data_IF_352143882232
#
_entry.id   IF_352143882232
#
_cell.length_a   1.000
_cell.length_b   1.000
_cell.length_c   1.000
_cell.angle_alpha   90.00
_cell.angle_beta   90.00
_cell.angle_gamma   90.00
#
_symmetry.space_group_name_H-M   'P 1'
#
loop_
_entity.id
_entity.type
_entity.pdbx_description
1 polymer ?
#
# COMPACT_ATOMS: atom_id res chain seq x y z
N UNK A 1 41.46 -8.89 -26.58
CA UNK A 1 41.62 -7.37 -24.51
C UNK A 1 40.31 -6.71 -24.98
N UNK A 2 39.19 -7.32 -23.79
CA UNK A 2 38.93 -7.77 -22.48
C UNK A 2 38.68 -5.99 -22.10
N UNK A 3 37.19 -6.47 -21.25
CA UNK A 3 36.74 -6.32 -20.26
C UNK A 3 36.28 -4.37 -20.47
N UNK A 4 35.04 -4.23 -20.86
CA UNK A 4 33.94 -3.37 -20.44
C UNK A 4 32.31 -3.59 -20.89
N UNK A 5 31.97 -4.74 -20.26
CA UNK A 5 30.90 -4.94 -20.25
C UNK A 5 30.41 -4.92 -18.36
N UNK A 6 30.22 -4.18 -18.46
CA UNK A 6 29.47 -4.80 -16.56
C UNK A 6 29.61 -2.90 -15.87
N UNK A 7 28.35 -2.29 -16.13
CA UNK A 7 27.51 -1.54 -14.98
C UNK A 7 26.48 -1.03 -15.45
N UNK A 8 25.28 -1.56 -15.73
CA UNK A 8 24.00 -0.93 -15.76
C UNK A 8 23.21 -2.22 -14.93
N UNK A 9 23.29 -2.14 -13.34
CA UNK A 9 22.28 -2.92 -12.95
C UNK A 9 22.37 -2.07 -11.79
N UNK A 10 20.93 -1.61 -11.09
CA UNK A 10 20.80 -0.95 -10.28
C UNK A 10 19.67 0.46 -9.85
N UNK A 11 18.78 0.40 -10.83
CA UNK A 11 17.82 1.21 -10.81
C UNK A 11 16.28 0.57 -11.36
N UNK A 12 15.98 -0.42 -10.47
CA UNK A 12 14.94 -1.51 -10.66
C UNK A 12 14.76 -2.07 -9.76
N UNK A 13 14.09 -1.79 -8.31
CA UNK A 13 13.88 -2.93 -7.57
C UNK A 13 12.47 -2.27 -6.75
N UNK A 14 11.53 -1.28 -7.13
CA UNK A 14 10.57 -0.70 -6.34
C UNK A 14 9.18 -1.45 -7.45
N UNK A 15 9.58 -2.38 -7.71
CA UNK A 15 8.48 -3.04 -8.54
C UNK A 15 8.53 -4.68 -7.82
N UNK A 16 6.73 -4.38 -7.12
CA UNK A 16 6.29 -6.12 -6.85
C UNK A 16 7.26 -6.81 -7.69
N UNK A 17 7.24 -7.88 -6.94
CA UNK A 17 7.36 -9.35 -7.88
C UNK A 17 6.14 -9.47 -9.08
N UNK A 18 6.46 -9.38 -10.69
CA UNK A 18 5.59 -9.62 -11.50
C UNK A 18 5.85 -10.69 -11.22
N UNK A 19 5.59 -11.70 -11.00
CA UNK A 19 5.22 -13.37 -11.36
C UNK A 19 4.24 -13.56 -12.48
N UNK A 20 4.52 -13.35 -13.67
CA UNK A 20 3.61 -13.85 -14.37
C UNK A 20 3.01 -15.68 -14.41
N UNK A 21 2.08 -15.72 -14.10
CA UNK A 21 1.48 -16.87 -14.34
C UNK A 21 0.06 -17.08 -15.42
N UNK A 22 0.39 -17.80 -16.68
CA UNK A 22 -0.72 -17.80 -17.33
C UNK A 22 -2.13 -18.58 -16.78
N UNK A 23 -3.50 -17.70 -16.41
CA UNK A 23 -4.14 -18.98 -16.25
C UNK A 23 -5.40 -17.97 -16.92
N UNK A 24 -5.95 -18.84 -18.00
CA UNK A 24 -7.17 -18.15 -19.37
C UNK A 24 -8.38 -18.10 -18.26
N UNK A 25 -8.97 -17.01 -17.80
CA UNK A 25 -10.06 -16.23 -17.74
C UNK A 25 -10.98 -15.51 -18.46
N UNK A 26 -12.17 -15.57 -18.96
CA UNK A 26 -12.85 -14.70 -20.06
C UNK A 26 -12.92 -13.25 -20.37
N UNK A 27 -12.13 -12.58 -19.37
CA UNK A 27 -12.61 -11.32 -19.70
C UNK A 27 -11.15 -10.58 -20.12
N UNK A 28 -11.24 -11.04 -21.60
CA UNK A 28 -10.47 -10.16 -22.59
C UNK A 28 -8.33 -10.87 -22.12
N UNK A 29 -8.61 -11.51 -21.36
CA UNK A 29 -7.32 -11.58 -21.30
C UNK A 29 -6.11 -10.76 -20.19
N UNK A 30 -7.45 -9.93 -19.36
CA UNK A 30 -6.39 -9.43 -18.52
C UNK A 30 -6.18 -9.79 -16.98
N UNK A 31 -5.06 -9.57 -16.14
CA UNK A 31 -4.92 -10.29 -15.22
C UNK A 31 -4.44 -9.29 -14.19
N UNK A 32 -4.72 -9.07 -12.70
CA UNK A 32 -4.86 -7.89 -12.06
C UNK A 32 -2.95 -7.99 -11.49
N UNK A 33 -2.39 -6.77 -11.70
CA UNK A 33 -1.14 -6.36 -11.15
C UNK A 33 -0.95 -5.72 -10.01
N UNK A 34 -2.18 -5.42 -9.71
CA UNK A 34 -1.57 -4.33 -8.75
C UNK A 34 -3.09 -4.51 -7.31
N UNK A 35 -3.16 -4.98 -6.68
CA UNK A 35 -4.33 -5.08 -5.78
C UNK A 35 -4.56 -3.78 -4.80
N UNK A 36 -5.61 -3.09 -4.65
CA UNK A 36 -6.07 -2.12 -3.42
C UNK A 36 -7.14 -2.30 -2.77
N UNK A 37 -7.45 -3.19 -1.56
CA UNK A 37 -8.43 -3.91 -1.17
C UNK A 37 -8.80 -2.96 0.46
N UNK A 38 -10.06 -2.54 0.41
CA UNK A 38 -10.35 -1.97 1.28
C UNK A 38 -12.03 -2.53 2.19
N UNK A 39 -12.60 -2.48 3.37
CA UNK A 39 -13.55 -3.13 4.03
C UNK A 39 -14.73 -1.96 2.53
N UNK A 40 -14.53 -0.84 2.30
CA UNK A 40 -15.78 -0.30 1.45
C UNK A 40 -15.11 -0.62 -0.17
N UNK A 41 -14.66 -0.90 -0.59
CA UNK A 41 -14.78 -1.31 -2.05
C UNK A 41 -13.05 -2.19 -2.23
N UNK A 42 -12.81 -2.53 -3.51
CA UNK A 42 -11.74 -3.53 -4.36
C UNK A 42 -11.05 -2.55 -5.76
N UNK A 43 -10.23 -1.35 -5.35
CA UNK A 43 -9.69 -1.37 -6.75
C UNK A 43 -8.57 -2.13 -7.44
N UNK A 44 -8.23 -2.80 -8.68
CA UNK A 44 -7.60 -3.42 -9.13
C UNK A 44 -6.30 -2.52 -10.39
N UNK A 45 -5.68 -2.35 -10.33
CA UNK A 45 -4.74 -2.48 -11.87
C UNK A 45 -4.06 -3.71 -12.53
N UNK A 46 -4.72 -3.27 -13.68
CA UNK A 46 -4.64 -4.63 -14.38
C UNK A 46 -3.13 -4.81 -15.25
N UNK A 47 -2.89 -5.99 -15.63
CA UNK A 47 -1.31 -6.12 -16.21
C UNK A 47 -1.70 -5.01 -17.55
N UNK A 48 -2.78 -4.65 -17.89
CA UNK A 48 -2.76 -3.68 -19.42
C UNK A 48 -2.92 -2.36 -18.78
N UNK A 49 -2.85 -1.88 -17.83
CA UNK A 49 -3.02 -0.05 -16.94
C UNK A 49 -4.10 -0.14 -17.17
N UNK A 50 -5.10 -0.88 -17.44
CA UNK A 50 -6.74 -0.34 -17.06
C UNK A 50 -7.25 -0.64 -15.27
N UNK A 51 -7.23 0.41 -15.06
CA UNK A 51 -7.94 0.13 -13.91
C UNK A 51 -9.37 0.24 -13.62
N UNK A 52 -9.81 -0.71 -12.30
CA UNK A 52 -10.79 -1.39 -12.04
C UNK A 52 -11.51 -0.78 -11.02
N UNK A 53 -12.62 -1.10 -10.33
CA UNK A 53 -13.09 -1.17 -9.33
C UNK A 53 -14.62 -1.62 -8.95
N UNK A 54 -15.03 -2.04 -7.81
CA UNK A 54 -15.91 -2.35 -7.17
C UNK A 54 -15.84 -2.14 -5.77
N UNK A 55 -17.43 -2.18 -5.75
CA UNK A 55 -17.72 -1.67 -4.16
C UNK A 55 -17.96 0.12 -4.02
N UNK A 56 -17.50 0.80 -3.08
CA UNK A 56 -17.60 2.50 -2.91
C UNK A 56 -16.56 2.80 -4.16
N UNK A 57 -16.61 3.13 -4.75
CA UNK A 57 -15.82 3.76 -6.08
C UNK A 57 -15.40 5.24 -5.74
N UNK A 58 -14.43 5.52 -5.77
CA UNK A 58 -13.81 7.12 -5.47
C UNK A 58 -14.43 7.68 -7.26
N UNK A 59 -15.26 8.34 -6.72
CA UNK A 59 -15.82 9.00 -8.34
C UNK A 59 -15.54 10.72 -7.32
N UNK A 60 -15.39 11.38 -8.39
CA UNK A 60 -15.06 12.97 -7.80
C UNK A 60 -16.48 13.48 -7.44
N UNK A 61 -17.52 13.30 -8.09
CA UNK A 61 -18.77 14.31 -8.18
C UNK A 61 -19.99 13.56 -7.55
N UNK A 62 -19.41 11.74 -6.67
CA UNK A 62 -20.79 11.32 -6.17
C UNK A 62 -19.84 10.50 -5.21
N UNK A 63 -19.76 10.73 -4.08
CA UNK A 63 -19.26 9.87 -2.99
C UNK A 63 -20.11 8.52 -2.68
N UNK A 64 -21.04 8.93 -2.84
CA UNK A 64 -22.15 7.58 -2.61
C UNK A 64 -22.41 6.94 -4.19
N UNK A 65 -21.72 6.57 -4.95
CA UNK A 65 -21.83 5.35 -5.82
C UNK A 65 -21.38 4.24 -5.58
N UNK A 66 -21.77 3.37 -5.34
CA UNK A 66 -21.81 2.00 -4.72
C UNK A 66 -21.89 1.13 -6.26
N UNK A 67 -21.26 0.54 -6.69
CA UNK A 67 -20.76 -0.52 -7.89
C UNK A 67 -20.98 -1.92 -7.33
N UNK A 68 -22.36 -2.72 -7.62
CA UNK A 68 -22.32 -3.78 -7.74
C UNK A 68 -21.41 -4.83 -8.42
N UNK A 69 -21.10 -4.31 -9.54
CA UNK A 69 -20.06 -4.71 -10.63
C UNK A 69 -18.54 -4.23 -10.78
N UNK A 70 -17.85 -5.04 -11.23
CA UNK A 70 -16.49 -4.27 -11.54
C UNK A 70 -16.60 -3.87 -12.80
N UNK A 71 -16.19 -2.62 -12.93
CA UNK A 71 -16.34 -1.00 -13.26
C UNK A 71 -15.09 -0.52 -14.19
N UNK A 72 -14.74 -0.51 -14.97
CA UNK A 72 -13.46 0.07 -15.73
C UNK A 72 -13.54 1.60 -15.38
N UNK A 73 -12.59 2.45 -15.33
CA UNK A 73 -12.57 3.54 -14.34
C UNK A 73 -11.35 4.18 -14.95
N UNK A 74 -10.08 4.16 -15.54
CA UNK A 74 -9.01 4.47 -15.89
C UNK A 74 -8.59 3.72 -16.95
N UNK A 75 -7.80 4.37 -17.78
CA UNK A 75 -6.48 3.17 -18.81
C UNK A 75 -5.45 4.19 -18.58
N UNK A 76 -4.64 3.22 -19.78
CA UNK A 76 -2.78 3.82 -19.81
C UNK A 76 -2.07 3.89 -18.51
N UNK A 77 -2.61 2.99 -17.63
CA UNK A 77 -2.06 3.38 -16.06
C UNK A 77 -0.74 2.61 -15.64
N UNK A 78 -0.05 3.34 -15.19
CA UNK A 78 1.39 2.85 -14.91
C UNK A 78 1.23 2.35 -13.80
N UNK A 79 1.22 3.41 -12.50
CA UNK A 79 1.23 3.23 -11.06
C UNK A 79 -0.41 4.24 -10.32
N UNK A 80 -0.96 3.35 -10.10
CA UNK A 80 -1.84 4.05 -8.54
C UNK A 80 -1.24 4.19 -7.28
N UNK A 81 -1.22 5.55 -7.39
CA UNK A 81 -0.64 6.34 -6.10
C UNK A 81 -1.71 6.61 -4.95
N UNK A 82 -2.82 7.09 -5.37
CA UNK A 82 -4.05 6.96 -4.44
C UNK A 82 -5.47 6.71 -5.42
N UNK A 83 -6.25 7.09 -4.80
CA UNK A 83 -7.65 6.53 -5.23
C UNK A 83 -8.21 7.42 -6.60
N UNK A 84 -7.49 9.12 -6.19
CA UNK A 84 -7.42 10.14 -7.31
C UNK A 84 -6.23 10.37 -7.82
N UNK A 85 -4.95 9.78 -7.61
CA UNK A 85 -3.60 10.43 -8.07
C UNK A 85 -3.12 9.12 -8.84
N UNK A 86 -2.79 9.50 -10.10
CA UNK A 86 -1.85 7.84 -10.66
C UNK A 86 -0.41 8.76 -12.00
N UNK A 87 -0.28 7.90 -11.97
CA UNK A 87 0.92 7.90 -12.96
C UNK A 87 0.62 7.13 -14.32
N UNK A 88 0.84 7.59 -15.34
CA UNK A 88 0.48 6.79 -16.85
C UNK A 88 1.61 5.95 -17.69
N UNK A 89 1.80 5.50 -18.48
CA UNK A 89 2.72 4.88 -19.03
C UNK A 89 3.87 5.41 -19.82
N UNK A 90 3.50 7.11 -19.79
CA UNK A 90 4.30 8.07 -20.20
C UNK A 90 5.33 8.66 -19.21
N UNK A 91 4.82 8.50 -18.24
CA UNK A 91 5.33 9.06 -16.80
C UNK A 91 4.82 10.44 -16.42
N UNK A 92 3.65 10.49 -17.18
CA UNK A 92 2.32 11.80 -16.61
C UNK A 92 1.25 11.47 -15.60
N UNK A 93 2.30 12.48 -14.60
CA UNK A 93 1.16 12.76 -13.56
C UNK A 93 -0.10 12.99 -13.56
N UNK A 94 -1.15 12.38 -12.89
CA UNK A 94 -2.51 13.35 -12.86
C UNK A 94 -2.74 13.06 -11.96
N UNK A 95 -4.09 14.12 -11.28
CA UNK A 95 -4.83 13.84 -10.42
C UNK A 95 -6.43 14.12 -11.39
N UNK A 96 -7.59 13.34 -10.48
CA UNK A 96 -8.79 13.50 -10.28
C UNK A 96 -9.18 14.47 -10.13
N UNK A 97 -10.17 15.51 -10.36
CA UNK A 97 -10.26 16.80 -10.25
C UNK A 97 -11.72 17.41 -10.81
N UNK A 98 -12.70 16.71 -10.33
CA UNK A 98 -14.19 17.41 -10.56
C UNK A 98 -14.60 16.27 -11.25
N UNK A 99 -14.30 15.31 -11.44
CA UNK A 99 -14.58 14.20 -12.36
C UNK A 99 -13.26 13.66 -13.39
N UNK A 100 -12.78 14.97 -13.81
CA UNK A 100 -11.73 15.07 -14.86
C UNK A 100 -10.62 14.30 -14.83
N UNK A 101 -9.85 14.05 -15.18
CA UNK A 101 -8.33 13.50 -15.33
C UNK A 101 -7.79 15.27 -15.70
N UNK A 102 -6.53 15.36 -14.57
CA UNK A 102 -5.83 16.93 -14.84
C UNK A 102 -4.24 15.89 -14.92
N UNK A 103 -3.51 16.29 -15.81
CA UNK A 103 -2.42 16.34 -15.69
C UNK A 103 -1.51 17.00 -15.41
N UNK A 104 -0.99 17.29 -14.07
CA UNK A 104 -0.11 18.29 -13.39
C UNK A 104 1.28 17.93 -13.15
N UNK A 105 1.97 16.96 -13.83
CA UNK A 105 3.27 16.91 -14.39
C UNK A 105 3.84 15.96 -15.24
N UNK A 106 5.08 16.08 -15.95
CA UNK A 106 5.61 15.01 -16.31
C UNK A 106 6.98 14.47 -16.36
N UNK A 107 7.50 12.86 -16.87
CA UNK A 107 8.74 12.10 -16.31
C UNK A 107 8.82 11.86 -14.80
N UNK A 108 7.28 11.95 -14.16
CA UNK A 108 7.36 11.53 -12.60
C UNK A 108 7.33 9.94 -12.55
N UNK A 109 8.17 9.64 -11.95
CA UNK A 109 8.69 8.31 -11.77
C UNK A 109 7.84 7.79 -10.62
N UNK A 110 7.64 8.55 -9.62
CA UNK A 110 7.10 8.34 -8.50
C UNK A 110 6.39 9.15 -7.74
N UNK A 111 5.31 9.10 -6.61
CA UNK A 111 4.57 10.00 -5.81
C UNK A 111 3.96 9.32 -5.04
N UNK A 112 3.45 10.50 -3.84
CA UNK A 112 3.29 9.36 -2.66
C UNK A 112 2.00 10.71 -2.03
N UNK A 113 0.86 10.31 -1.65
CA UNK A 113 0.08 11.56 -1.55
C UNK A 113 -1.51 11.23 -1.82
N UNK A 114 -2.37 12.43 -1.56
CA UNK A 114 -3.51 12.85 -2.14
C UNK A 114 -3.86 13.74 -3.44
N UNK A 115 -4.86 13.69 -3.49
CA UNK A 115 -5.25 14.77 -4.79
C UNK A 115 -5.62 16.25 -4.06
N UNK A 116 -4.91 16.50 -2.62
CA UNK A 116 -5.04 17.49 -1.52
C UNK A 116 -3.71 17.75 -1.47
N UNK A 117 -2.82 17.18 -1.50
CA UNK A 117 -1.02 17.16 -1.61
C UNK A 117 -0.50 16.20 -1.63
N UNK A 118 0.34 16.19 -2.50
CA UNK A 118 1.17 15.33 -2.51
C UNK A 118 2.86 15.65 -2.93
N UNK A 119 3.59 14.74 -2.38
CA UNK A 119 5.17 14.82 -3.46
C UNK A 119 5.31 13.62 -4.15
N UNK A 120 6.26 14.32 -5.06
CA UNK A 120 6.37 13.59 -6.74
C UNK A 120 8.40 13.50 -6.46
N UNK A 121 8.51 12.37 -7.37
CA UNK A 121 9.89 12.64 -8.23
C UNK A 121 10.16 12.41 -9.53
N UNK A 122 11.20 12.88 -9.65
CA UNK A 122 11.41 12.88 -11.58
C UNK A 122 12.25 12.15 -11.50
N UNK A 123 12.33 11.66 -12.86
CA UNK A 123 13.81 10.33 -13.18
C UNK A 123 14.84 10.87 -12.83
N UNK A 124 15.09 11.41 -13.01
CA UNK A 124 16.53 12.77 -12.30
C UNK A 124 16.86 12.57 -11.05
N UNK A 125 15.80 12.95 -10.11
CA UNK A 125 15.92 12.70 -8.56
C UNK A 125 15.58 13.67 -8.14
N UNK A 126 14.74 14.53 -9.21
CA UNK A 126 14.19 16.20 -8.64
C UNK A 126 12.89 15.85 -7.58
N UNK A 127 12.86 16.65 -6.61
CA UNK A 127 11.69 16.67 -5.80
C UNK A 127 10.57 17.55 -6.17
N UNK A 128 9.48 17.23 -6.01
CA UNK A 128 8.11 18.23 -6.12
C UNK A 128 6.70 18.39 -5.01
N UNK A 129 6.31 18.91 -5.00
CA UNK A 129 5.37 19.48 -4.32
C UNK A 129 4.17 20.07 -4.82
N UNK A 130 2.74 19.15 -4.73
CA UNK A 130 1.53 19.55 -5.37
C UNK A 130 0.27 19.83 -3.96
N UNK A 131 -0.60 20.54 -4.06
CA UNK A 131 -1.66 20.72 -3.76
C UNK A 131 -1.96 22.15 -2.60
N UNK A 132 -3.09 21.80 -1.54
CA UNK A 132 -3.18 22.65 -0.62
C UNK A 132 -2.33 22.50 0.66
N UNK A 133 -2.34 23.41 1.67
CA UNK A 133 -1.30 23.35 2.67
C UNK A 133 -2.92 22.73 3.94
N UNK A 134 -2.92 22.10 4.82
CA UNK A 134 -1.11 21.47 5.08
C UNK A 134 -1.10 19.85 4.49
N UNK A 135 -1.89 19.86 3.81
CA UNK A 135 -1.46 18.27 3.11
C UNK A 135 -0.68 18.27 2.20
N UNK A 136 -0.15 19.26 1.56
CA UNK A 136 1.10 19.08 0.57
C UNK A 136 2.79 18.91 1.75
N UNK A 137 2.27 19.04 2.65
CA UNK A 137 3.58 19.32 3.91
C UNK A 137 4.29 20.40 4.20
N UNK A 138 3.53 21.66 3.78
CA UNK A 138 3.80 22.96 3.52
C UNK A 138 3.02 23.83 3.95
N UNK A 139 3.76 25.22 4.33
CA UNK A 139 2.73 26.20 4.68
C UNK A 139 1.94 26.98 4.00
N UNK A 140 2.59 26.68 2.81
CA UNK A 140 1.52 27.45 1.60
C UNK A 140 1.32 26.32 0.21
N UNK A 141 -0.19 26.79 -0.53
CA UNK A 141 -0.50 26.40 -1.28
C UNK A 141 0.78 26.55 -2.75
N UNK A 142 0.21 24.91 -3.31
CA UNK A 142 1.21 24.91 -4.60
C UNK A 142 0.37 24.52 -5.61
N UNK A 143 -0.21 25.53 -6.12
CA UNK A 143 -1.77 25.52 -7.48
C UNK A 143 -0.82 24.37 -8.85
N UNK A 144 0.64 24.26 -8.86
CA UNK A 144 1.19 23.77 -10.03
C UNK A 144 2.05 23.10 -9.23
N UNK A 145 2.51 21.46 -9.98
CA UNK A 145 3.82 20.91 -9.46
C UNK A 145 4.93 21.99 -9.51
N UNK A 146 5.53 22.14 -8.28
CA UNK A 146 6.62 22.81 -8.14
C UNK A 146 7.79 22.02 -7.52
N UNK A 147 8.64 22.61 -7.82
CA UNK A 147 10.11 22.09 -7.48
C UNK A 147 10.53 22.25 -6.30
N UNK A 148 10.96 21.39 -5.68
CA UNK A 148 11.88 21.89 -3.80
C UNK A 148 13.36 21.49 -4.05
N UNK A 149 13.82 22.46 -3.85
CA UNK A 149 15.17 22.45 -4.10
C UNK A 149 15.80 21.88 -2.64
N UNK A 150 15.40 21.97 -1.07
CA UNK A 150 15.57 21.39 -0.21
C UNK A 150 16.48 20.12 0.05
N UNK A 151 16.04 19.10 -0.39
CA UNK A 151 16.37 17.85 -0.87
C UNK A 151 16.92 17.00 -2.32
N UNK A 152 17.77 16.85 -2.67
CA UNK A 152 18.31 16.22 -3.71
C UNK A 152 18.22 14.61 -3.98
N UNK A 153 18.44 14.33 -4.89
CA UNK A 153 18.97 12.97 -5.64
C UNK A 153 18.02 12.19 -4.72
N UNK A 154 16.83 11.98 -4.85
CA UNK A 154 15.63 11.62 -4.20
C UNK A 154 15.05 10.57 -4.99
N UNK A 155 15.11 9.30 -4.88
CA UNK A 155 14.64 8.28 -5.15
C UNK A 155 13.33 7.32 -4.59
N UNK A 156 12.77 7.76 -3.34
CA UNK A 156 11.91 7.46 -2.97
C UNK A 156 10.85 8.94 -2.39
N UNK A 157 9.89 8.83 -2.07
CA UNK A 157 8.58 9.52 -1.05
C UNK A 157 7.88 8.64 -0.53
N UNK A 158 7.83 9.00 0.89
CA UNK A 158 6.14 8.25 1.25
C UNK A 158 5.75 9.50 2.18
N UNK A 159 4.12 9.36 2.41
CA UNK A 159 3.42 9.65 3.39
C UNK A 159 2.85 9.04 4.18
N UNK A 160 2.47 9.54 5.56
CA UNK A 160 1.95 8.75 6.81
C UNK A 160 0.07 8.93 6.16
N UNK A 161 -0.28 7.72 6.20
CA UNK A 161 -1.76 7.28 6.40
C UNK A 161 -2.27 8.95 5.43
N UNK A 162 -3.53 8.66 6.06
CA UNK A 162 -4.31 9.86 5.50
C UNK A 162 -4.23 11.43 5.88
N UNK A 163 -3.41 11.32 6.70
CA UNK A 163 -2.86 12.67 7.06
C UNK A 163 -1.57 13.33 5.82
N UNK A 164 -1.90 13.20 5.22
CA UNK A 164 -0.90 13.64 3.58
C UNK A 164 0.18 14.82 3.88
N UNK A 165 0.14 15.12 5.17
CA UNK A 165 1.00 16.64 5.47
C UNK A 165 1.98 15.88 6.03
N UNK A 166 2.53 15.07 5.96
CA UNK A 166 3.75 14.15 6.46
C UNK A 166 4.15 13.26 5.31
N UNK A 167 5.49 13.61 5.34
CA UNK A 167 6.40 12.72 4.37
C UNK A 167 7.84 12.20 4.86
N UNK A 168 7.95 11.33 4.03
CA UNK A 168 9.66 11.03 4.28
C UNK A 168 10.05 10.86 2.99
N UNK A 169 10.98 11.50 2.72
CA UNK A 169 11.90 11.02 1.65
C UNK A 169 13.14 10.39 1.62
N UNK A 170 13.70 9.62 1.28
CA UNK A 170 14.80 8.54 0.63
C UNK A 170 15.75 9.05 -0.71
N UNK A 171 17.06 9.56 -0.27
CA UNK A 171 18.07 9.89 -1.25
C UNK A 171 18.50 8.51 -1.55
N UNK A 172 19.14 8.82 -2.54
CA UNK A 172 20.26 7.58 -3.30
C UNK A 172 21.57 7.78 -2.32
N UNK A 173 22.25 8.00 -1.85
CA UNK A 173 23.10 7.65 -0.49
C UNK A 173 22.66 7.00 0.60
N UNK A 174 21.43 7.12 0.92
CA UNK A 174 20.35 5.93 1.83
C UNK A 174 19.96 7.35 3.36
N UNK A 175 20.36 8.59 3.13
CA UNK A 175 19.69 9.50 3.95
C UNK A 175 18.03 9.54 4.27
N UNK A 176 17.46 9.15 4.93
CA UNK A 176 16.21 9.97 5.01
C UNK A 176 15.95 11.24 5.79
N UNK A 177 15.12 11.95 4.84
CA UNK A 177 14.44 13.02 5.65
C UNK A 177 12.81 12.86 5.74
N UNK A 178 12.42 13.76 6.90
CA UNK A 178 11.23 13.71 7.44
C UNK A 178 10.97 14.72 7.15
N UNK A 179 9.23 15.22 6.24
CA UNK A 179 8.53 16.98 6.11
C UNK A 179 7.33 16.67 7.01
N UNK A 180 7.30 17.32 7.61
CA UNK A 180 5.76 18.12 8.45
C UNK A 180 5.44 19.13 8.02
N UNK A 181 4.06 19.82 8.16
CA UNK A 181 3.54 20.97 7.70
C UNK A 181 4.71 21.97 9.01
N UNK A 182 4.55 23.49 8.40
CA UNK A 182 5.31 24.50 8.97
C UNK A 182 7.01 24.05 9.19
N UNK A 183 7.31 22.85 9.19
CA UNK A 183 8.67 22.25 9.24
C UNK A 183 9.46 22.45 8.34
N UNK A 184 11.15 22.71 8.69
CA UNK A 184 11.85 22.22 7.31
C UNK A 184 12.20 20.89 7.08
N UNK A 185 12.71 20.17 6.13
CA UNK A 185 13.61 19.12 6.06
C UNK A 185 13.78 18.68 7.05
N UNK A 186 14.05 17.69 8.14
CA UNK A 186 14.90 17.36 8.54
C UNK A 186 15.37 15.86 8.75
N UNK A 187 16.75 15.69 8.50
CA UNK A 187 17.17 14.22 8.44
C UNK A 187 16.51 13.52 9.77
N UNK A 188 16.52 12.45 9.60
CA UNK A 188 16.16 11.38 10.78
C UNK A 188 17.11 9.97 10.50
N UNK A 189 17.55 9.77 9.66
CA UNK A 189 18.36 8.09 9.31
C UNK A 189 19.12 8.17 8.21
N UNK A 190 20.10 7.42 8.37
CA UNK A 190 21.20 7.02 6.90
C UNK A 190 21.06 5.43 6.84
N UNK A 191 21.92 5.33 6.19
CA UNK A 191 22.42 3.95 5.90
C UNK A 191 21.04 3.28 5.30
N UNK A 192 19.63 4.03 5.23
CA UNK A 192 18.39 3.31 4.61
C UNK A 192 18.37 3.00 3.22
N UNK A 193 18.00 1.55 3.14
CA UNK A 193 17.89 0.83 1.51
C UNK A 193 16.21 1.17 1.34
N UNK A 194 15.05 1.32 1.57
CA UNK A 194 13.83 1.76 1.76
C UNK A 194 12.74 2.16 2.70
N UNK A 195 12.55 3.17 2.18
CA UNK A 195 10.96 3.41 3.05
C UNK A 195 10.17 2.95 2.70
N UNK A 196 8.85 3.13 3.40
CA UNK A 196 7.46 2.45 3.47
C UNK A 196 6.41 3.01 4.30
N UNK A 197 5.72 3.74 4.39
CA UNK A 197 4.95 4.86 5.93
C UNK A 197 5.83 5.49 6.46
N UNK A 198 5.76 5.01 7.23
CA UNK A 198 6.49 5.36 8.93
C UNK A 198 7.34 4.19 8.70
N UNK A 199 7.78 3.01 8.07
CA UNK A 199 8.69 1.88 8.37
C UNK A 199 10.37 2.67 7.56
N UNK A 200 10.88 2.03 7.99
CA UNK A 200 12.35 2.15 7.32
C UNK A 200 13.55 0.83 7.14
N UNK A 201 13.81 0.34 6.09
CA UNK A 201 14.37 -0.72 6.01
C UNK A 201 16.03 -0.48 5.80
N UNK A 202 16.89 -0.52 6.75
CA UNK A 202 18.29 -0.36 6.64
C UNK A 202 18.99 -1.14 5.20
N UNK A 203 20.47 -1.09 5.05
CA UNK A 203 21.11 -1.84 4.04
C UNK A 203 21.48 -2.89 4.71
N UNK A 204 21.26 -3.48 5.90
CA UNK A 204 21.38 -4.64 6.41
C UNK A 204 20.17 -5.49 6.93
N UNK A 205 18.79 -5.35 6.39
CA UNK A 205 17.61 -5.73 6.29
C UNK A 205 17.18 -5.07 7.79
N UNK A 206 17.23 -4.41 8.45
CA UNK A 206 16.99 -4.47 10.11
C UNK A 206 15.63 -3.21 9.59
N UNK A 207 14.48 -3.77 10.02
CA UNK A 207 13.35 -2.46 10.04
C UNK A 207 13.20 -1.82 11.24
N UNK A 208 13.01 -0.72 11.14
CA UNK A 208 12.34 0.99 12.11
C UNK A 208 11.41 1.20 11.88
N UNK A 209 10.84 1.16 12.92
CA UNK A 209 9.51 2.27 12.44
C UNK A 209 9.86 3.84 13.52
N UNK A 210 9.15 4.91 12.23
CA UNK A 210 9.29 6.19 13.07
C UNK A 210 7.96 6.26 13.79
N UNK A 211 8.30 7.03 14.83
CA UNK A 211 6.79 7.34 15.70
C UNK A 211 7.12 8.99 16.19
N UNK A 212 5.94 9.41 16.78
CA UNK A 212 6.34 10.76 17.23
C UNK A 212 7.25 10.77 18.76
N UNK A 213 7.44 9.61 19.31
CA UNK A 213 8.70 9.75 19.68
C UNK A 213 10.63 9.04 19.60
N UNK A 214 10.08 9.26 18.41
CA UNK A 214 11.45 8.98 17.06
C UNK A 214 11.49 7.81 16.38
N UNK A 215 12.70 7.33 16.69
CA UNK A 215 12.80 5.98 15.59
C UNK A 215 12.77 4.63 16.60
N UNK A 216 12.04 3.61 16.30
CA UNK A 216 12.56 2.61 17.22
C UNK A 216 13.00 1.31 16.45
N UNK A 217 13.86 0.31 16.51
CA UNK A 217 14.23 -0.49 16.01
C UNK A 217 13.27 -1.94 16.61
N UNK A 218 12.91 -2.24 15.53
CA UNK A 218 12.06 -3.43 15.16
C UNK A 218 13.01 -4.62 15.06
N UNK A 219 12.44 -5.72 15.38
CA UNK A 219 13.34 -6.79 14.94
C UNK A 219 13.43 -7.56 13.94
N UNK A 220 14.72 -8.13 13.59
CA UNK A 220 15.86 -8.40 12.49
C UNK A 220 14.68 -9.29 11.26
N UNK A 221 14.86 -9.15 10.16
CA UNK A 221 14.01 -10.45 9.24
C UNK A 221 12.44 -10.14 8.98
N UNK A 222 12.08 -8.81 9.57
CA UNK A 222 10.70 -8.54 9.46
C UNK A 222 10.12 -8.28 8.07
N UNK A 223 9.44 -8.68 6.96
CA UNK A 223 8.79 -8.05 6.17
C UNK A 223 7.16 -7.37 6.52
N UNK A 224 7.92 -5.75 5.49
CA UNK A 224 6.73 -5.21 5.51
C UNK A 224 5.72 -5.44 4.43
N UNK A 225 4.57 -5.46 5.02
CA UNK A 225 3.52 -5.35 4.31
C UNK A 225 2.42 -4.21 4.21
N UNK A 226 2.87 -3.41 3.24
CA UNK A 226 1.82 -2.30 3.31
C UNK A 226 0.67 -2.69 2.54
N UNK A 227 -0.57 -2.25 3.57
CA UNK A 227 -1.57 -2.14 1.99
C UNK A 227 -1.32 -0.43 2.56
N UNK A 228 -2.01 0.33 1.50
CA UNK A 228 -1.50 1.50 0.93
C UNK A 228 -2.48 2.58 2.20
N UNK A 229 -3.19 2.41 2.95
CA UNK A 229 -3.55 2.83 4.27
C UNK A 229 -2.57 2.16 5.60
N UNK A 230 -2.06 3.09 6.03
CA UNK A 230 -1.37 3.57 6.79
C UNK A 230 -2.15 2.55 8.44
N UNK A 231 -3.14 2.65 8.60
CA UNK A 231 -4.08 2.01 9.79
C UNK A 231 -4.03 0.13 9.68
N UNK A 232 -3.50 -0.14 7.92
CA UNK A 232 -3.34 -1.60 8.53
C UNK A 232 -1.80 -2.07 7.76
N UNK A 233 -0.79 -1.41 8.70
CA UNK A 233 0.54 -2.17 8.26
C UNK A 233 1.04 -3.43 8.56
N UNK A 234 0.91 -4.62 8.23
CA UNK A 234 1.41 -5.78 8.54
C UNK A 234 2.93 -6.19 8.60
N UNK A 235 3.23 -6.74 9.46
CA UNK A 235 4.69 -7.26 9.59
C UNK A 235 4.63 -8.68 9.97
N UNK A 236 5.32 -9.62 8.66
CA UNK A 236 4.94 -10.81 8.79
C UNK A 236 6.54 -11.18 9.10
N UNK A 237 6.81 -12.02 10.01
CA UNK A 237 8.07 -12.99 10.41
C UNK A 237 7.80 -14.06 9.80
N UNK A 238 8.71 -15.33 9.31
CA UNK A 238 8.35 -16.69 9.32
C UNK A 238 7.19 -17.30 8.36
N UNK A 239 7.14 -16.23 7.64
CA UNK A 239 5.78 -16.15 6.74
C UNK A 239 4.31 -16.36 7.35
N UNK A 240 4.23 -15.50 8.94
CA UNK A 240 2.96 -15.32 9.74
C UNK A 240 2.97 -13.67 10.03
N UNK A 241 2.03 -13.63 10.39
CA UNK A 241 1.62 -11.59 11.08
C UNK A 241 2.50 -12.18 12.35
N UNK A 242 3.66 -11.11 12.56
CA UNK A 242 3.87 -10.83 13.88
C UNK A 242 3.30 -9.70 14.59
N UNK A 243 3.10 -8.74 13.96
CA UNK A 243 2.55 -7.58 14.29
C UNK A 243 1.45 -7.06 13.30
N UNK A 244 0.40 -5.83 13.84
CA UNK A 244 -0.12 -5.51 13.44
C UNK A 244 -0.45 -4.00 13.74
N UNK A 245 -0.71 -3.34 13.29
CA UNK A 245 -0.91 -1.67 13.35
C UNK A 245 -1.84 -1.04 12.99
N UNK A 246 -3.22 -1.25 13.57
CA UNK A 246 -4.37 -0.68 12.75
C UNK A 246 -5.11 0.61 13.57
N UNK A 247 -5.52 1.25 13.45
CA UNK A 247 -6.31 2.80 14.43
C UNK A 247 -5.21 2.89 16.06
N UNK A 248 -4.05 2.90 15.86
CA UNK A 248 -3.19 3.12 16.77
C UNK A 248 -3.13 2.09 17.95
N UNK A 249 -3.84 1.03 17.80
CA UNK A 249 -3.67 -0.04 18.64
C UNK A 249 -2.35 -1.18 18.05
N UNK A 250 -1.22 -1.16 19.22
CA UNK A 250 -0.68 -2.28 18.72
C UNK A 250 -1.23 -3.30 19.10
N UNK A 251 -0.86 -4.59 18.01
CA UNK A 251 -1.04 -6.11 18.48
C UNK A 251 0.05 -6.65 18.68
N UNK A 252 0.78 -6.95 20.11
CA UNK A 252 1.75 -7.43 20.42
C UNK A 252 1.33 -9.07 20.50
N UNK A 253 2.27 -9.82 19.72
CA UNK A 253 2.35 -11.01 19.81
C UNK A 253 2.24 -12.12 21.68
N UNK A 254 2.54 -11.29 22.23
CA UNK A 254 3.25 -11.02 23.93
C UNK A 254 1.95 -10.82 24.65
N UNK A 255 0.48 -10.44 24.05
CA UNK A 255 -0.63 -9.86 24.75
C UNK A 255 -1.16 -10.99 24.79
N UNK A 256 -1.54 -11.85 26.02
CA UNK A 256 -2.24 -13.41 25.71
C UNK A 256 -4.11 -13.04 25.43
N UNK A 257 -4.58 -12.20 24.94
CA UNK A 257 -5.54 -12.26 24.54
C UNK A 257 -5.51 -12.12 22.50
N UNK A 258 -4.17 -11.89 22.61
CA UNK A 258 -4.03 -11.63 21.07
C UNK A 258 -2.66 -12.81 20.72
N UNK A 259 -2.72 -13.49 21.67
CA UNK A 259 -1.68 -14.69 21.37
C UNK A 259 -2.53 -16.25 20.23
N UNK A 260 -3.82 -16.39 21.41
CA UNK A 260 -5.15 -17.03 20.67
C UNK A 260 -5.58 -16.50 18.99
N UNK A 261 -5.43 -15.59 18.47
CA UNK A 261 -5.14 -14.86 17.41
C UNK A 261 -4.47 -15.19 16.61
N UNK A 262 -2.88 -14.87 17.08
CA UNK A 262 -1.81 -15.48 16.42
C UNK A 262 -2.19 -16.90 15.61
N UNK A 263 -2.66 -17.81 16.68
CA UNK A 263 -2.35 -18.98 16.04
C UNK A 263 -3.13 -19.26 15.07
N UNK A 264 -4.46 -18.59 14.70
CA UNK A 264 -5.24 -18.94 13.72
C UNK A 264 -4.38 -18.12 12.48
N UNK A 265 -3.56 -17.63 12.70
CA UNK A 265 -2.77 -16.76 11.40
C UNK A 265 -2.23 -18.14 10.38
N UNK A 266 -2.65 -17.89 8.95
CA UNK A 266 -1.86 -19.26 8.06
C UNK A 266 0.27 -18.82 8.50
N UNK A 267 0.75 -19.94 7.88
CA UNK A 267 2.45 -20.16 8.31
C UNK A 267 3.00 -19.79 7.03
N UNK A 268 1.93 -19.96 5.90
CA UNK A 268 3.16 -19.55 4.18
C UNK A 268 2.43 -17.83 3.77
N UNK A 269 1.96 -16.92 4.53
CA UNK A 269 1.88 -15.80 4.16
C UNK A 269 3.15 -14.91 3.61
N UNK A 270 3.04 -14.92 1.90
CA UNK A 270 4.10 -14.39 1.58
C UNK A 270 3.59 -12.61 1.25
N UNK A 271 2.77 -12.34 0.93
CA UNK A 271 2.12 -11.36 1.11
C UNK A 271 0.56 -11.00 1.58
N UNK A 272 0.38 -10.09 2.47
CA UNK A 272 -1.23 -9.65 2.71
C UNK A 272 -1.44 -8.46 1.78
N UNK A 273 -2.82 -8.79 1.21
CA UNK A 273 -3.44 -7.61 0.65
C UNK A 273 -4.32 -7.26 1.17
N UNK A 274 -5.34 -7.77 1.94
CA UNK A 274 -6.59 -7.49 3.37
C UNK A 274 -6.75 -8.45 4.79
N UNK A 275 -6.58 -7.50 5.31
CA UNK A 275 -6.90 -7.63 6.86
C UNK A 275 -8.03 -7.19 7.37
N UNK A 276 -9.02 -7.79 7.85
CA UNK A 276 -9.88 -7.30 8.69
C UNK A 276 -9.63 -7.26 10.01
N UNK A 277 -9.33 -6.35 11.23
CA UNK A 277 -9.46 -6.47 12.14
C UNK A 277 -10.72 -6.49 13.11
N UNK A 278 -10.78 -7.14 14.31
CA UNK A 278 -11.58 -6.88 14.31
C UNK A 278 -11.78 -5.97 15.59
N UNK A 279 -12.74 -4.99 15.45
CA UNK A 279 -11.99 -3.89 16.09
C UNK A 279 -12.54 -4.17 17.86
N UNK A 280 -12.05 -3.85 18.72
CA UNK A 280 -11.45 -3.71 19.98
C UNK A 280 -13.24 -3.40 20.83
N UNK A 281 -14.04 -4.24 20.26
CA UNK A 281 -15.06 -4.17 20.97
C UNK A 281 -15.59 -4.72 22.63
N UNK A 282 -15.52 -4.06 23.39
CA UNK A 282 -14.94 -5.06 24.72
C UNK A 282 -16.70 -5.78 24.80
N UNK A 283 -17.23 -5.33 24.23
CA UNK A 283 -18.44 -6.57 24.39
C UNK A 283 -19.35 -7.34 23.80
N UNK A 284 -18.65 -7.76 22.06
CA UNK A 284 -18.42 -8.71 21.19
C UNK A 284 -17.53 -9.91 21.04
N UNK A 285 -17.61 -11.28 22.10
CA UNK A 285 -16.84 -12.20 22.15
C UNK A 285 -17.10 -12.92 20.89
N UNK A 286 -17.12 -12.17 19.75
CA UNK A 286 -16.85 -12.54 17.97
C UNK A 286 -15.84 -11.91 17.41
N UNK A 287 -14.73 -12.66 17.38
CA UNK A 287 -13.51 -12.00 16.08
C UNK A 287 -13.88 -12.98 15.18
N UNK A 288 -14.20 -11.88 13.71
CA UNK A 288 -14.34 -12.23 12.50
C UNK A 288 -12.79 -12.40 11.75
N UNK A 289 -12.07 -12.88 12.21
CA UNK A 289 -10.85 -12.95 11.16
C UNK A 289 -11.07 -12.76 9.64
N UNK A 290 -10.75 -11.85 9.16
CA UNK A 290 -10.77 -12.21 7.33
C UNK A 290 -9.05 -11.29 6.81
N UNK A 291 -9.01 -12.43 6.09
CA UNK A 291 -7.28 -12.15 5.70
C UNK A 291 -7.61 -12.52 3.99
N UNK A 292 -7.18 -11.69 3.63
CA UNK A 292 -6.66 -11.82 1.98
C UNK A 292 -5.09 -11.76 1.51
N UNK A 293 -4.43 -13.00 1.00
CA UNK A 293 -3.62 -12.98 1.01
C UNK A 293 -2.80 -13.57 0.21
N UNK A 294 -1.43 -13.44 -0.60
CA UNK A 294 -0.85 -14.41 -1.38
C UNK A 294 0.35 -15.39 -0.69
N UNK A 295 -0.05 -16.68 -0.80
CA UNK A 295 1.22 -17.63 0.01
C UNK A 295 2.18 -17.84 -0.83
N UNK A 296 2.95 -18.41 -0.35
CA UNK A 296 4.67 -19.13 -0.75
C UNK A 296 4.72 -19.86 -1.70
N UNK A 297 3.35 -19.91 -2.41
CA UNK A 297 3.27 -20.53 -3.79
C UNK A 297 2.78 -19.77 -4.87
N UNK A 298 2.73 -18.18 -4.53
CA UNK A 298 2.12 -17.59 -4.82
C UNK A 298 0.44 -17.39 -5.77
N UNK A 299 -0.11 -18.05 -4.93
CA UNK A 299 -1.96 -18.61 -4.95
C UNK A 299 -1.88 -17.07 -3.97
N UNK A 300 -3.11 -16.64 -4.44
CA UNK A 300 -3.96 -15.94 -3.40
C UNK A 300 -5.18 -16.80 -2.72
N UNK A 301 -5.44 -16.25 -1.48
CA UNK A 301 -6.00 -16.98 -0.71
C UNK A 301 -7.35 -16.23 0.17
N UNK A 302 -8.10 -17.14 -0.07
CA UNK A 302 -9.33 -16.14 0.85
C UNK A 302 -9.19 -16.90 2.24
N UNK A 303 -9.12 -16.39 3.33
CA UNK A 303 -9.05 -16.96 4.87
C UNK A 303 -10.08 -16.39 5.94
N UNK A 304 -10.89 -17.26 6.44
CA UNK A 304 -11.85 -16.28 7.17
C UNK A 304 -11.75 -17.59 8.37
N UNK A 305 -11.73 -16.73 10.21
CA UNK A 305 -11.86 -17.46 11.09
C UNK A 305 -12.99 -16.90 11.87
N UNK A 306 -13.76 -17.51 12.22
CA UNK A 306 -15.44 -17.22 13.21
C UNK A 306 -14.68 -17.48 14.66
N UNK A 307 -15.12 -16.77 15.74
CA UNK A 307 -15.32 -16.77 17.20
C UNK A 307 -13.95 -17.54 18.16
N UNK A 308 -13.16 -16.67 17.68
CA UNK A 308 -11.29 -17.25 17.97
C UNK A 308 -11.48 -17.22 19.77
N UNK A 309 -12.41 -16.57 20.36
CA UNK A 309 -12.45 -16.66 21.62
C UNK A 309 -13.21 -18.06 22.46
N UNK A 310 -13.20 -18.58 21.62
CA UNK A 310 -14.73 -19.41 21.95
C UNK A 310 -13.98 -20.87 21.96
N UNK A 311 -12.78 -21.28 22.59
CA UNK A 311 -12.21 -22.36 21.37
C UNK A 311 -12.09 -23.81 20.56
N UNK A 312 -13.68 -23.49 19.85
CA UNK A 312 -14.07 -24.09 19.03
C UNK A 312 -14.12 -23.00 17.59
N UNK A 313 -13.07 -21.71 17.53
CA UNK A 313 -12.87 -21.33 16.14
C UNK A 313 -12.89 -22.15 15.00
N UNK A 314 -14.15 -22.50 14.55
CA UNK A 314 -14.23 -22.83 13.06
C UNK A 314 -13.53 -22.47 11.96
N UNK A 315 -12.54 -22.66 11.07
CA UNK A 315 -12.34 -22.07 10.13
C UNK A 315 -13.02 -22.29 8.67
N UNK A 316 -13.80 -21.50 8.55
CA UNK A 316 -14.99 -21.06 7.81
C UNK A 316 -14.54 -21.10 6.11
N UNK A 317 -13.52 -20.56 6.06
CA UNK A 317 -13.21 -20.38 4.21
C UNK A 317 -11.67 -20.76 4.03
N UNK A 318 -10.72 -21.50 3.15
CA UNK A 318 -9.68 -21.69 2.85
C UNK A 318 -10.25 -21.65 1.37
N UNK A 319 -10.22 -20.50 0.74
CA UNK A 319 -10.18 -20.76 -0.77
C UNK A 319 -9.51 -20.19 -1.60
N UNK A 320 -8.96 -20.95 -3.00
CA UNK A 320 -7.62 -20.22 -3.21
C UNK A 320 -8.77 -19.40 -4.89
N UNK A 321 -8.31 -18.17 -5.12
CA UNK A 321 -8.24 -17.29 -6.54
C UNK A 321 -7.48 -16.84 -7.28
N UNK A 322 -7.43 -16.91 -8.31
CA UNK A 322 -6.63 -16.55 -9.47
C UNK A 322 -6.34 -15.08 -9.31
N UNK A 323 -5.37 -14.41 -10.19
CA UNK A 323 -5.20 -13.05 -10.23
C UNK A 323 -5.95 -12.42 -11.90
N UNK A 324 -7.11 -13.03 -11.81
CA UNK A 324 -8.11 -12.82 -13.06
C UNK A 324 -8.73 -11.95 -12.50
N UNK A 325 -9.42 -10.66 -13.46
CA UNK A 325 -10.74 -9.74 -13.03
C UNK A 325 -11.70 -10.30 -12.45
N UNK A 326 -11.99 -11.47 -12.77
CA UNK A 326 -13.54 -12.44 -13.01
C UNK A 326 -13.20 -12.82 -11.36
N UNK A 327 -11.88 -12.85 -10.71
CA UNK A 327 -12.29 -13.17 -9.13
C UNK A 327 -11.98 -11.74 -8.29
N UNK A 328 -11.94 -11.26 -8.87
CA UNK A 328 -12.31 -9.66 -7.80
C UNK A 328 -13.52 -9.32 -7.13
N UNK A 329 -14.68 -9.75 -7.79
CA UNK A 329 -16.00 -9.65 -7.09
C UNK A 329 -15.54 -11.07 -6.70
N UNK A 330 -15.43 -12.02 -6.56
CA UNK A 330 -15.13 -13.10 -4.85
C UNK A 330 -14.63 -12.26 -3.87
N UNK A 331 -13.24 -11.98 -4.33
CA UNK A 331 -13.19 -11.17 -3.00
C UNK A 331 -13.57 -9.86 -2.58
N UNK A 332 -14.55 -9.53 -2.96
CA UNK A 332 -15.03 -8.08 -2.38
C UNK A 332 -16.26 -9.33 -2.18
N UNK A 333 -17.41 -10.32 -2.36
CA UNK A 333 -18.09 -10.84 -1.79
C UNK A 333 -17.45 -11.51 -0.48
N UNK A 334 -16.46 -12.29 -0.57
CA UNK A 334 -15.83 -12.55 1.18
C UNK A 334 -15.41 -11.38 1.44
N UNK A 335 -14.68 -10.39 1.29
CA UNK A 335 -14.37 -8.99 1.86
C UNK A 335 -15.67 -8.09 3.02
N UNK A 336 -17.05 -8.11 1.93
CA UNK A 336 -18.29 -7.41 2.36
C UNK A 336 -19.11 -8.65 3.12
N UNK A 337 -19.31 -9.48 3.31
CA UNK A 337 -20.47 -10.31 3.92
C UNK A 337 -19.44 -10.93 5.02
N UNK A 338 -19.62 -10.58 6.68
CA UNK A 338 -19.31 -11.03 7.55
C UNK A 338 -19.76 -12.50 8.28
N UNK A 339 -20.89 -12.76 7.58
CA UNK A 339 -21.75 -14.18 7.83
C UNK A 339 -21.72 -15.27 6.96
N UNK A 340 -21.55 -15.11 5.72
CA UNK A 340 -21.38 -16.09 4.46
C UNK A 340 -20.11 -16.55 4.38
N UNK A 341 -19.82 -17.48 5.23
CA UNK A 341 -18.80 -18.68 4.42
C UNK A 341 -18.43 -19.27 5.73
#
# INVERSE_FOLDING_TARGET
MKEKAKRIVGVLLALACVVVFAACGNLGGEEVAQYDLTSQGIKVLSNKGNVYYIGRGVQMENYDKFTESLTKYIENVKQVVSSEVWIDNNNDLYIGEGGEPKKIGSNIVMASGTQMGLLAVDKDGNLYAYGIKPYNGFDKDFKELTKIEDVKDVVKVSSMGDSAWRFFTLTKDGTVYFKQYDGEFTKIMDNVKDIQGSYFIDKQDVVYLWNTKGIVKMAPKLEINLQKDIANTVLLENNTISYYAGNGVKFDKDDPKIEQLYNHYPKDIKQVLFVNYPGDSKEDRVINLKLVYVNTKNEIVLYGVHNVYDAEGTVDVNTKVSRSLDDVSKIWEFIRNPEKN
#
